data_IF_294651385818
#
_entry.id   IF_294651385818
#
_cell.length_a   1.000
_cell.length_b   1.000
_cell.length_c   1.000
_cell.angle_alpha   90.00
_cell.angle_beta   90.00
_cell.angle_gamma   90.00
#
_symmetry.space_group_name_H-M   'P 1'
#
loop_
_entity.id
_entity.type
_entity.pdbx_description
1 polymer ?
#
# COMPACT_ATOMS: atom_id res chain seq x y z
N UNK A 1 5.96 -9.78 33.26
CA UNK A 1 6.24 -10.78 32.19
C UNK A 1 5.06 -10.82 31.55
N UNK A 2 4.21 -10.10 30.18
CA UNK A 2 2.64 -10.38 30.32
C UNK A 2 2.42 -12.15 29.58
N UNK A 3 1.61 -12.90 30.05
CA UNK A 3 0.91 -13.83 29.71
C UNK A 3 0.61 -13.71 28.14
N UNK A 4 1.37 -14.63 27.45
CA UNK A 4 1.86 -14.48 25.90
C UNK A 4 0.09 -15.25 25.70
N UNK A 5 0.09 -16.45 25.82
CA UNK A 5 -0.93 -17.40 25.85
C UNK A 5 -2.67 -17.03 25.45
N UNK A 6 -2.57 -16.39 27.22
CA UNK A 6 -4.51 -15.93 26.89
C UNK A 6 -4.69 -15.09 25.81
N UNK A 7 -3.65 -13.89 25.59
CA UNK A 7 -3.79 -13.03 24.32
C UNK A 7 -3.66 -14.05 22.89
N UNK A 8 -3.05 -14.79 22.77
CA UNK A 8 -3.11 -15.45 21.92
C UNK A 8 -4.37 -16.28 21.52
N UNK A 9 -5.05 -17.12 22.45
CA UNK A 9 -6.63 -17.22 22.85
C UNK A 9 -7.53 -16.64 22.21
N UNK A 10 -7.34 -15.59 22.61
CA UNK A 10 -8.31 -13.91 22.81
C UNK A 10 -7.95 -13.45 21.27
N UNK A 11 -7.16 -13.38 20.67
CA UNK A 11 -7.19 -13.37 19.41
C UNK A 11 -7.31 -14.36 17.99
N UNK A 12 -7.73 -15.55 18.42
CA UNK A 12 -8.40 -16.28 17.67
C UNK A 12 -9.63 -16.44 17.10
N UNK A 13 -10.39 -16.98 16.24
CA UNK A 13 -11.62 -16.26 16.01
C UNK A 13 -12.76 -17.69 15.86
N UNK A 14 -13.85 -17.47 16.68
CA UNK A 14 -14.75 -18.67 17.13
C UNK A 14 -15.02 -19.41 16.08
N UNK A 15 -15.02 -20.90 15.92
CA UNK A 15 -15.50 -21.83 14.68
C UNK A 15 -16.00 -22.85 15.70
N UNK A 16 -17.22 -23.24 15.28
CA UNK A 16 -17.98 -24.32 15.65
C UNK A 16 -17.31 -25.56 14.99
N UNK A 17 -16.89 -26.27 16.07
CA UNK A 17 -16.55 -27.61 15.97
C UNK A 17 -16.75 -28.77 16.64
N UNK A 18 -16.65 -29.93 16.21
CA UNK A 18 -17.39 -30.98 16.51
C UNK A 18 -16.52 -31.60 17.74
N UNK A 19 -17.01 -32.14 19.27
CA UNK A 19 -15.58 -32.22 20.34
C UNK A 19 -15.03 -33.99 19.35
N UNK A 20 -13.45 -33.27 19.36
CA UNK A 20 -12.94 -34.05 19.29
C UNK A 20 -11.69 -34.41 20.01
N UNK A 21 -10.99 -35.81 20.51
CA UNK A 21 -10.47 -36.18 21.36
C UNK A 21 -9.16 -36.47 20.72
N UNK A 22 -7.67 -36.20 21.21
CA UNK A 22 -6.33 -36.54 20.86
C UNK A 22 -5.79 -35.85 19.41
N UNK A 23 -5.08 -36.09 18.86
CA UNK A 23 -4.50 -35.23 17.42
C UNK A 23 -5.97 -34.55 16.32
N UNK A 24 -7.14 -35.36 16.51
CA UNK A 24 -8.25 -35.02 15.67
C UNK A 24 -8.52 -33.72 16.43
N UNK A 25 -8.49 -33.41 17.44
CA UNK A 25 -8.94 -32.79 18.54
C UNK A 25 -8.41 -31.43 18.38
N UNK A 26 -7.11 -31.41 18.45
CA UNK A 26 -5.91 -30.24 18.21
C UNK A 26 -6.02 -30.06 16.72
N UNK A 27 -6.21 -30.34 15.58
CA UNK A 27 -6.40 -30.01 14.57
C UNK A 27 -7.72 -29.03 14.43
N UNK A 28 -8.85 -29.78 14.47
CA UNK A 28 -10.24 -28.71 14.85
C UNK A 28 -9.90 -27.75 15.65
N UNK A 29 -9.87 -27.49 16.98
CA UNK A 29 -10.23 -26.51 17.85
C UNK A 29 -8.58 -25.81 17.92
N UNK A 30 -7.49 -26.30 17.44
CA UNK A 30 -6.43 -25.10 16.90
C UNK A 30 -5.89 -24.99 15.91
N UNK A 31 -5.74 -25.57 15.20
CA UNK A 31 -4.98 -25.18 13.61
C UNK A 31 -5.84 -24.53 12.73
N UNK A 32 -7.40 -25.07 12.53
CA UNK A 32 -8.29 -24.38 12.10
C UNK A 32 -8.36 -22.92 12.60
N UNK A 33 -8.75 -22.21 13.27
CA UNK A 33 -8.42 -20.91 14.33
C UNK A 33 -7.66 -20.36 13.77
N UNK A 34 -5.91 -21.01 13.69
CA UNK A 34 -4.67 -20.16 13.96
C UNK A 34 -4.31 -20.10 12.13
N UNK A 35 -4.90 -21.00 11.57
CA UNK A 35 -5.08 -20.19 10.19
C UNK A 35 -5.94 -19.77 9.39
N UNK A 36 -7.03 -19.65 10.04
CA UNK A 36 -8.23 -18.21 9.45
C UNK A 36 -7.42 -17.01 9.95
N UNK A 37 -7.04 -17.25 11.21
CA UNK A 37 -6.28 -15.68 11.55
C UNK A 37 -5.22 -15.25 10.83
N UNK A 38 -4.23 -16.33 10.46
CA UNK A 38 -3.12 -15.78 9.88
C UNK A 38 -3.41 -16.29 8.38
N UNK A 39 -4.37 -16.03 7.72
CA UNK A 39 -4.86 -16.33 6.23
C UNK A 39 -3.99 -15.04 5.61
N UNK A 40 -4.45 -14.09 5.84
CA UNK A 40 -3.78 -12.76 5.10
C UNK A 40 -2.11 -12.35 5.09
N UNK A 41 -1.45 -12.92 5.85
CA UNK A 41 -0.01 -12.95 6.31
C UNK A 41 0.26 -14.14 5.44
N UNK A 42 -0.48 -15.35 5.39
CA UNK A 42 -0.37 -16.47 4.83
C UNK A 42 -0.11 -16.20 3.18
N UNK A 43 -1.13 -15.53 2.68
CA UNK A 43 -1.43 -15.14 1.45
C UNK A 43 -0.30 -14.22 0.73
N UNK A 44 -0.30 -13.37 2.07
CA UNK A 44 1.13 -12.29 1.14
C UNK A 44 2.16 -12.70 1.29
N UNK A 45 2.63 -13.89 1.68
CA UNK A 45 3.46 -14.76 1.92
C UNK A 45 4.05 -15.15 0.71
N UNK A 46 2.80 -16.18 0.38
CA UNK A 46 2.61 -16.50 -1.12
C UNK A 46 2.74 -16.23 -2.41
N UNK A 47 2.09 -15.18 -2.33
CA UNK A 47 2.07 -14.06 -3.18
C UNK A 47 3.34 -13.59 -3.60
N UNK A 48 4.22 -13.09 -2.35
CA UNK A 48 5.32 -12.19 -2.48
C UNK A 48 6.74 -13.59 -2.79
N UNK A 49 6.38 -14.74 -2.62
CA UNK A 49 6.80 -15.68 -3.15
C UNK A 49 6.96 -16.62 -4.15
N UNK A 50 5.47 -16.39 -5.20
CA UNK A 50 5.02 -16.36 -6.62
C UNK A 50 5.54 -15.46 -7.46
N UNK A 51 5.35 -14.01 -7.18
CA UNK A 51 6.02 -12.81 -7.99
C UNK A 51 7.44 -12.89 -8.21
N UNK A 52 8.17 -13.64 -7.10
CA UNK A 52 9.70 -13.73 -7.03
C UNK A 52 10.00 -14.82 -8.63
N UNK A 53 8.88 -15.86 -8.36
CA UNK A 53 9.69 -17.25 -9.33
C UNK A 53 8.75 -17.23 -10.38
N UNK A 54 7.87 -16.94 -10.66
CA UNK A 54 6.81 -16.81 -11.64
C UNK A 54 6.39 -15.41 -12.08
N UNK A 55 7.06 -15.06 -13.39
CA UNK A 55 6.19 -13.42 -13.92
C UNK A 55 5.44 -13.67 -15.16
N UNK A 56 4.68 -13.09 -14.62
CA UNK A 56 3.32 -12.85 -15.35
C UNK A 56 2.46 -13.33 -15.02
N UNK A 57 2.41 -14.33 -13.33
CA UNK A 57 1.69 -15.49 -12.78
C UNK A 57 0.32 -14.71 -13.05
N UNK A 58 0.00 -13.50 -13.04
CA UNK A 58 -1.54 -12.84 -13.05
C UNK A 58 -2.34 -13.14 -14.21
N UNK A 59 -1.22 -13.21 -15.39
CA UNK A 59 -1.90 -13.03 -16.24
C UNK A 59 -2.16 -14.64 -16.95
N UNK A 60 -2.03 -15.68 -16.57
CA UNK A 60 -2.38 -17.55 -16.49
C UNK A 60 -3.83 -17.80 -16.20
N UNK A 61 -3.89 -18.50 -17.26
CA UNK A 61 -5.85 -18.95 -16.91
C UNK A 61 -5.86 -19.23 -15.41
N UNK A 62 -7.42 -19.17 -14.78
CA UNK A 62 -7.60 -19.65 -12.91
C UNK A 62 -7.20 -21.22 -13.29
N UNK A 63 -7.13 -22.36 -13.55
CA UNK A 63 -6.70 -23.40 -13.34
C UNK A 63 -5.14 -23.72 -13.61
N UNK A 64 -4.37 -22.55 -14.33
CA UNK A 64 -3.08 -22.87 -14.43
C UNK A 64 -2.29 -22.08 -13.34
N UNK A 65 -3.46 -20.96 -12.43
CA UNK A 65 -2.49 -19.94 -11.61
C UNK A 65 -3.20 -21.12 -10.32
N UNK A 66 -4.18 -22.44 -10.23
CA UNK A 66 -4.34 -23.35 -9.31
C UNK A 66 -3.02 -24.41 -8.93
N UNK A 67 -2.80 -25.02 -10.60
CA UNK A 67 -1.94 -25.90 -10.52
C UNK A 67 -0.42 -25.50 -10.53
N UNK A 68 -0.03 -24.51 -10.89
CA UNK A 68 1.45 -23.32 -10.38
C UNK A 68 1.44 -23.41 -8.67
N UNK A 69 0.21 -22.53 -8.20
CA UNK A 69 0.31 -22.95 -7.12
C UNK A 69 0.75 -24.32 -5.72
N UNK A 70 -0.33 -24.75 -6.18
CA UNK A 70 -0.06 -26.34 -5.62
C UNK A 70 1.29 -27.09 -5.84
N UNK A 71 1.94 -26.88 -7.05
CA UNK A 71 3.03 -27.23 -7.42
C UNK A 71 4.53 -26.46 -6.33
N UNK A 72 4.26 -25.43 -6.31
CA UNK A 72 4.82 -24.24 -5.59
C UNK A 72 4.73 -24.96 -4.48
N UNK A 73 3.92 -24.95 -3.46
CA UNK A 73 3.69 -25.39 -2.13
C UNK A 73 4.09 -26.65 -2.08
N UNK A 74 4.15 -27.50 -2.91
CA UNK A 74 4.36 -29.14 -2.82
C UNK A 74 6.03 -28.85 -2.70
N UNK A 75 6.88 -27.98 -3.66
CA UNK A 75 8.13 -27.74 -3.90
C UNK A 75 9.09 -27.70 -3.18
N UNK A 76 8.66 -26.09 -2.50
CA UNK A 76 9.29 -25.12 -2.11
C UNK A 76 9.65 -25.09 -0.84
N UNK A 77 10.89 -26.43 -0.37
CA UNK A 77 11.22 -26.36 0.93
C UNK A 77 11.15 -25.09 2.19
N UNK A 78 11.81 -23.74 1.60
CA UNK A 78 12.19 -22.64 2.10
C UNK A 78 10.00 -21.98 2.53
N UNK A 79 9.60 -21.85 1.14
CA UNK A 79 8.30 -21.40 1.45
C UNK A 79 7.45 -22.84 2.69
N UNK A 80 7.60 -23.99 2.80
CA UNK A 80 7.01 -24.77 3.83
C UNK A 80 7.64 -24.57 5.07
N UNK A 81 8.67 -24.30 5.13
CA UNK A 81 9.50 -24.10 6.39
C UNK A 81 9.02 -22.50 6.74
N UNK A 82 8.82 -21.56 6.19
CA UNK A 82 8.63 -20.17 6.77
C UNK A 82 6.67 -20.41 6.97
N UNK A 83 5.90 -20.57 6.28
CA UNK A 83 4.70 -20.80 6.04
C UNK A 83 4.11 -21.79 7.76
N UNK A 84 5.15 -23.11 8.14
CA UNK A 84 4.99 -23.71 9.09
C UNK A 84 5.32 -22.69 10.18
N UNK A 85 6.60 -21.95 10.65
CA UNK A 85 6.86 -20.90 11.05
C UNK A 85 6.09 -19.78 11.88
N UNK A 86 5.15 -19.62 10.79
CA UNK A 86 4.00 -18.80 11.00
C UNK A 86 3.19 -19.29 11.47
N UNK A 87 2.40 -20.40 11.43
CA UNK A 87 1.42 -21.50 12.27
C UNK A 87 2.54 -21.89 13.42
N UNK A 88 3.45 -21.98 13.67
CA UNK A 88 3.95 -22.57 15.25
C UNK A 88 4.27 -21.21 16.21
N UNK A 89 4.51 -19.62 15.19
CA UNK A 89 4.83 -18.80 16.30
C UNK A 89 3.44 -18.01 16.93
N UNK A 90 2.54 -18.85 16.65
CA UNK A 90 1.15 -18.14 17.39
C UNK A 90 0.30 -19.42 18.02
N UNK A 91 1.34 -20.85 18.57
CA UNK A 91 0.61 -22.04 19.39
C UNK A 91 1.18 -20.98 20.74
N UNK A 92 0.30 -21.61 21.91
CA UNK A 92 0.34 -21.46 23.34
C UNK A 92 1.42 -22.42 23.60
N UNK A 93 2.02 -22.55 24.72
CA UNK A 93 3.32 -23.55 25.16
C UNK A 93 2.47 -24.82 25.24
N UNK A 94 0.93 -24.89 25.66
CA UNK A 94 1.23 -26.86 25.67
C UNK A 94 0.65 -27.30 24.20
N UNK A 95 0.45 -25.87 23.48
CA UNK A 95 0.09 -26.69 22.33
C UNK A 95 1.53 -26.98 21.14
N UNK A 96 2.10 -26.06 21.65
CA UNK A 96 3.33 -26.27 21.01
C UNK A 96 4.29 -27.69 21.55
N UNK A 97 4.12 -27.80 22.84
CA UNK A 97 5.04 -29.14 23.33
C UNK A 97 3.88 -30.58 22.41
N UNK A 98 2.65 -29.96 22.43
CA UNK A 98 2.11 -31.10 21.81
C UNK A 98 2.57 -31.25 20.67
N UNK A 99 2.14 -29.87 19.75
CA UNK A 99 2.70 -30.35 18.25
C UNK A 99 4.09 -30.69 17.92
N UNK A 100 5.16 -30.50 19.37
CA UNK A 100 6.42 -30.94 19.08
C UNK A 100 6.70 -32.60 19.31
N UNK A 101 5.77 -32.97 19.75
CA UNK A 101 5.36 -34.76 20.25
C UNK A 101 5.09 -35.14 19.26
N UNK A 102 4.34 -34.55 18.44
CA UNK A 102 3.31 -35.41 17.15
C UNK A 102 3.96 -34.65 15.86
N UNK A 103 5.46 -34.07 16.25
CA UNK A 103 5.77 -33.43 14.64
C UNK A 103 5.41 -33.67 13.53
N UNK A 104 5.72 -34.87 13.26
CA UNK A 104 5.78 -35.27 11.79
C UNK A 104 4.28 -35.83 11.26
N UNK A 105 3.11 -35.81 11.88
CA UNK A 105 1.63 -35.85 11.54
C UNK A 105 1.35 -34.40 11.80
N UNK A 106 1.17 -33.75 12.29
CA UNK A 106 1.38 -31.93 12.61
C UNK A 106 1.30 -31.35 11.58
N UNK A 107 3.47 -31.54 11.10
CA UNK A 107 3.81 -30.69 10.11
C UNK A 107 3.10 -31.38 9.00
N UNK A 108 3.07 -32.85 8.46
CA UNK A 108 1.84 -32.91 6.94
C UNK A 108 1.21 -32.33 7.37
N UNK A 109 -0.14 -32.60 8.47
CA UNK A 109 -1.44 -32.29 8.42
C UNK A 109 -1.27 -30.50 7.79
N UNK A 110 -0.18 -29.39 8.69
CA UNK A 110 -0.38 -28.07 8.40
C UNK A 110 -0.41 -27.63 6.96
N UNK A 111 0.39 -28.59 6.61
CA UNK A 111 1.34 -28.27 4.78
C UNK A 111 -0.16 -28.49 4.05
N UNK A 112 -0.81 -29.68 5.13
CA UNK A 112 -2.23 -29.93 3.44
C UNK A 112 -3.22 -28.76 3.56
N UNK A 113 -3.26 -28.65 4.75
CA UNK A 113 -4.00 -27.32 5.46
C UNK A 113 -4.05 -25.60 4.47
N UNK A 114 -2.75 -25.92 4.78
CA UNK A 114 -2.16 -23.97 4.14
C UNK A 114 -2.56 -24.70 2.58
N UNK A 115 -1.79 -25.73 1.69
CA UNK A 115 -2.22 -25.81 0.31
C UNK A 115 -3.43 -25.82 0.17
N UNK A 116 -4.60 -26.30 0.76
CA UNK A 116 -6.23 -25.98 0.61
C UNK A 116 -6.76 -25.42 0.50
N UNK A 117 -6.06 -24.28 1.39
CA UNK A 117 -6.53 -22.27 1.96
C UNK A 117 -6.20 -21.95 0.47
N UNK A 118 -4.46 -21.56 0.03
CA UNK A 118 -3.84 -20.96 -0.66
C UNK A 118 -4.87 -21.25 -2.15
N UNK A 119 -4.88 -22.53 -2.28
CA UNK A 119 -5.01 -22.54 -3.66
C UNK A 119 -6.75 -22.48 -3.97
N UNK A 120 -7.65 -22.63 -2.59
CA UNK A 120 -8.80 -22.08 -2.74
C UNK A 120 -8.90 -20.88 -2.84
N UNK A 121 -8.03 -19.68 -2.81
CA UNK A 121 -7.93 -18.17 -2.41
C UNK A 121 -7.24 -17.46 -3.79
N UNK A 122 -7.03 -18.50 -4.71
CA UNK A 122 -6.00 -18.54 -6.06
C UNK A 122 -6.19 -16.88 -6.76
N UNK A 123 -7.66 -16.69 -6.64
CA UNK A 123 -7.74 -15.45 -6.56
C UNK A 123 -7.51 -14.23 -6.10
N UNK A 124 -7.67 -14.38 -4.90
CA UNK A 124 -6.63 -13.67 -3.50
C UNK A 124 -5.24 -13.10 -4.23
N UNK A 125 -4.60 -14.41 -4.22
CA UNK A 125 -3.36 -14.52 -4.13
C UNK A 125 -2.49 -13.36 -5.93
N UNK A 126 -3.51 -13.89 -6.90
CA UNK A 126 -3.11 -13.30 -8.06
C UNK A 126 -3.22 -11.39 -7.95
N UNK A 127 -5.19 -11.14 -7.40
CA UNK A 127 -4.98 -9.72 -7.21
C UNK A 127 -3.92 -9.19 -6.26
N UNK A 128 -2.96 -9.98 -5.03
CA UNK A 128 -2.20 -9.38 -4.14
C UNK A 128 -0.90 -9.01 -5.13
N UNK A 129 -0.69 -9.98 -5.97
CA UNK A 129 0.61 -10.07 -7.27
C UNK A 129 0.12 -8.38 -8.54
N UNK A 130 -0.68 -8.40 -8.88
CA UNK A 130 -1.47 -7.53 -9.16
C UNK A 130 -0.89 -5.90 -8.52
N UNK A 131 -1.73 -6.08 -7.79
CA UNK A 131 -1.28 -4.67 -6.68
C UNK A 131 0.19 -4.69 -6.33
N UNK A 132 0.88 -5.61 -6.21
CA UNK A 132 2.82 -5.32 -5.97
C UNK A 132 2.88 -4.86 -7.19
N UNK A 133 2.84 -5.42 -8.38
CA UNK A 133 3.06 -5.24 -9.18
C UNK A 133 2.49 -3.65 -9.81
N UNK A 134 1.62 -3.34 -10.08
CA UNK A 134 0.87 -2.02 -10.09
C UNK A 134 1.67 -0.64 -9.59
N UNK A 135 2.23 -1.30 -7.93
CA UNK A 135 2.80 0.12 -7.92
C UNK A 135 4.33 -0.04 -8.55
N UNK A 136 5.21 -1.05 -9.44
CA UNK A 136 6.20 -0.91 -9.58
C UNK A 136 6.31 -0.37 -10.66
N UNK A 137 5.35 -0.71 -11.82
CA UNK A 137 5.32 -0.73 -13.32
C UNK A 137 4.31 0.82 -13.63
N UNK A 138 4.53 1.69 -12.16
CA UNK A 138 4.24 2.62 -12.37
C UNK A 138 5.09 4.13 -12.48
N UNK A 139 5.07 5.07 -13.94
CA UNK A 139 5.67 5.92 -14.04
C UNK A 139 6.20 6.45 -12.77
N UNK A 140 7.32 7.23 -12.77
CA UNK A 140 7.79 8.16 -10.99
C UNK A 140 7.03 9.19 -11.56
N UNK A 141 6.64 9.74 -10.18
CA UNK A 141 5.24 10.76 -10.06
C UNK A 141 5.87 11.79 -9.09
N UNK A 142 6.37 12.42 -9.35
CA UNK A 142 6.95 13.70 -8.48
C UNK A 142 6.12 14.74 -8.62
N UNK A 143 5.44 15.82 -7.67
CA UNK A 143 5.14 16.63 -7.41
C UNK A 143 5.62 17.56 -6.52
N UNK A 144 5.62 19.05 -6.84
CA UNK A 144 5.88 20.45 -5.56
C UNK A 144 4.77 21.25 -6.15
N UNK A 145 3.89 21.94 -5.23
CA UNK A 145 3.07 22.57 -5.40
C UNK A 145 3.84 23.40 -4.11
N UNK A 146 3.38 25.06 -4.55
CA UNK A 146 4.16 25.85 -3.94
C UNK A 146 2.82 27.32 -3.87
N UNK A 147 2.50 27.68 -2.76
CA UNK A 147 1.51 28.69 -3.20
C UNK A 147 2.21 29.79 -1.81
N UNK A 148 2.22 30.95 -1.89
CA UNK A 148 2.68 32.03 -0.93
C UNK A 148 1.71 33.54 -1.31
N UNK A 149 1.35 34.36 -0.45
CA UNK A 149 0.88 35.44 -0.31
C UNK A 149 1.33 36.61 -0.91
N UNK A 150 2.22 36.56 -1.52
CA UNK A 150 3.12 37.47 -2.27
C UNK A 150 3.91 37.59 -2.23
N UNK A 151 4.67 38.51 -3.33
CA UNK A 151 6.20 38.58 -3.77
C UNK A 151 6.87 40.01 -3.35
N UNK A 152 6.22 41.05 -2.48
CA UNK A 152 6.51 42.20 -2.24
C UNK A 152 5.97 41.75 -0.70
N UNK A 153 7.66 41.86 0.42
CA UNK A 153 6.90 41.89 2.05
C UNK A 153 6.27 42.30 2.36
N UNK A 154 5.18 40.76 2.35
CA UNK A 154 3.70 41.11 3.25
C UNK A 154 4.30 41.67 4.68
N UNK A 155 3.59 42.53 5.49
CA UNK A 155 3.30 42.52 6.99
C UNK A 155 3.16 41.31 7.34
N UNK A 156 2.51 40.18 7.18
CA UNK A 156 1.88 38.64 7.23
C UNK A 156 2.65 37.65 6.13
N UNK A 157 3.43 37.20 6.28
CA UNK A 157 4.18 35.79 5.09
C UNK A 157 3.37 35.00 5.41
N UNK A 158 2.34 34.41 4.33
CA UNK A 158 1.99 32.95 4.57
C UNK A 158 2.33 32.05 3.62
N UNK A 159 2.66 30.61 3.70
CA UNK A 159 3.44 29.84 2.35
C UNK A 159 2.94 28.72 2.56
N UNK A 160 2.09 27.77 1.46
CA UNK A 160 2.21 26.52 1.55
C UNK A 160 2.91 25.90 0.60
N UNK A 161 3.62 24.48 0.92
CA UNK A 161 4.61 23.66 0.23
C UNK A 161 4.05 22.31 0.07
N UNK A 162 3.46 22.16 -0.76
CA UNK A 162 3.16 20.27 -0.96
C UNK A 162 4.36 19.15 -2.19
N UNK A 163 5.45 18.95 -1.23
CA UNK A 163 6.14 17.65 -2.32
C UNK A 163 5.24 16.22 -1.98
N UNK A 164 5.40 15.82 -3.21
CA UNK A 164 5.05 14.29 -3.17
C UNK A 164 6.79 13.36 -4.27
N UNK A 165 7.06 12.80 -3.64
CA UNK A 165 8.40 12.51 -3.94
C UNK A 165 8.01 11.11 -5.03
N UNK A 166 8.76 10.89 -5.58
CA UNK A 166 8.46 9.30 -6.49
C UNK A 166 8.15 7.99 -6.03
N UNK A 167 8.76 7.71 -4.51
CA UNK A 167 8.36 6.89 -3.41
C UNK A 167 6.83 7.13 -3.34
N UNK A 168 6.13 7.62 -3.32
CA UNK A 168 4.95 8.23 -2.59
C UNK A 168 4.70 8.96 -1.15
N UNK A 169 6.07 9.22 -0.90
CA UNK A 169 6.18 9.96 0.60
C UNK A 169 5.98 11.62 0.12
N UNK A 170 5.65 11.87 0.97
CA UNK A 170 4.63 13.38 1.23
C UNK A 170 5.68 14.32 2.11
N UNK A 171 5.38 15.60 1.80
CA UNK A 171 6.01 16.55 2.80
C UNK A 171 4.71 17.59 2.47
N UNK A 172 4.17 17.80 3.77
CA UNK A 172 3.02 19.29 3.83
C UNK A 172 3.76 20.77 4.52
N UNK A 173 4.16 21.04 4.29
CA UNK A 173 4.90 22.46 5.15
C UNK A 173 4.28 24.10 4.91
N UNK A 174 3.72 24.37 5.65
CA UNK A 174 3.32 25.71 6.17
C UNK A 174 3.90 26.59 6.66
N UNK A 175 3.72 27.94 6.55
CA UNK A 175 4.92 28.80 6.84
C UNK A 175 3.97 30.42 7.55
N UNK A 176 3.88 30.76 9.17
CA UNK A 176 2.88 31.47 8.83
C UNK A 176 3.61 33.01 9.83
N UNK A 177 4.50 33.42 9.05
CA UNK A 177 5.88 34.68 9.20
C UNK A 177 6.88 34.37 8.69
N UNK A 178 7.85 35.17 9.49
CA UNK A 178 9.33 35.18 8.51
C UNK A 178 10.47 34.40 9.49
N UNK A 179 9.84 33.94 11.39
CA UNK A 179 10.67 33.53 11.91
C UNK A 179 11.13 31.83 11.29
N UNK A 180 11.78 30.88 12.12
CA UNK A 180 11.77 29.85 12.37
C UNK A 180 10.75 28.69 12.72
N UNK A 181 10.69 29.53 14.05
CA UNK A 181 9.28 28.82 15.13
C UNK A 181 7.79 28.82 14.28
N UNK A 182 7.40 30.07 12.57
CA UNK A 182 6.55 29.59 12.38
C UNK A 182 6.04 28.85 11.44
N UNK A 183 6.45 27.40 11.45
CA UNK A 183 6.78 26.55 10.58
C UNK A 183 6.40 25.33 11.17
N UNK A 184 5.07 24.79 10.14
CA UNK A 184 4.40 23.89 11.06
C UNK A 184 4.53 22.99 9.40
N UNK A 185 5.41 21.73 9.97
CA UNK A 185 5.53 20.49 8.39
C UNK A 185 4.83 19.23 9.02
N UNK A 186 4.38 18.45 8.06
CA UNK A 186 4.16 17.04 8.42
C UNK A 186 4.31 16.00 7.10
N UNK A 187 4.84 14.68 7.61
CA UNK A 187 4.91 13.69 6.73
C UNK A 187 4.08 13.18 6.55
N UNK A 188 3.79 13.00 5.47
CA UNK A 188 2.43 11.91 4.47
C UNK A 188 2.98 10.98 3.93
N UNK A 189 2.30 10.16 3.61
CA UNK A 189 2.62 8.57 2.61
C UNK A 189 1.24 8.47 1.77
N UNK A 190 1.35 8.36 0.55
CA UNK A 190 0.50 7.97 -0.38
C UNK A 190 0.65 6.81 -0.63
N UNK A 191 -0.09 6.14 -0.93
CA UNK A 191 -0.33 4.21 -1.13
C UNK A 191 -0.21 4.67 -3.30
N UNK A 192 -0.08 3.29 -3.14
CA UNK A 192 0.30 3.47 -5.19
C UNK A 192 -1.04 3.90 -5.42
N UNK A 193 -1.71 3.25 -5.47
CA UNK A 193 -3.62 3.17 -5.69
C UNK A 193 -3.79 4.68 -5.78
N UNK A 194 -3.58 5.65 -4.20
CA UNK A 194 -3.40 6.85 -4.42
C UNK A 194 -3.01 8.41 -4.91
N UNK A 195 -1.68 7.32 -5.31
CA UNK A 195 -0.44 8.35 -6.85
C UNK A 195 -1.41 7.82 -7.85
N UNK A 196 -2.01 7.11 -8.14
CA UNK A 196 -2.53 6.91 -9.29
C UNK A 196 -3.90 7.59 -9.18
N UNK A 197 -4.45 7.55 -8.56
CA UNK A 197 -5.77 8.31 -8.81
C UNK A 197 -5.39 9.88 -8.71
N UNK A 198 -4.95 10.52 -8.01
CA UNK A 198 -4.10 11.36 -8.24
C UNK A 198 -3.42 11.84 -9.20
N UNK A 199 -2.40 10.70 -10.10
CA UNK A 199 -1.91 11.19 -11.64
C UNK A 199 -2.88 10.91 -12.41
N UNK A 200 -4.30 10.29 -12.53
CA UNK A 200 -5.45 9.85 -13.34
C UNK A 200 -6.02 11.55 -13.34
N UNK A 201 -6.48 12.09 -12.13
CA UNK A 201 -6.98 13.21 -12.03
C UNK A 201 -6.35 14.15 -12.90
N UNK A 202 -5.07 14.27 -12.27
CA UNK A 202 -4.17 16.00 -13.06
C UNK A 202 -4.42 15.48 -14.24
N UNK A 203 -4.16 14.38 -15.23
CA UNK A 203 -3.96 13.96 -16.77
C UNK A 203 -5.90 14.11 -17.54
N UNK A 204 -6.60 14.05 -16.38
CA UNK A 204 -8.13 14.62 -16.89
C UNK A 204 -8.22 16.02 -16.87
N UNK A 205 -7.79 16.47 -15.96
CA UNK A 205 -7.54 18.44 -15.95
C UNK A 205 -6.96 18.68 -17.04
N UNK A 206 -6.17 18.13 -17.61
CA UNK A 206 -4.88 18.68 -18.57
C UNK A 206 -3.96 18.75 -18.69
N UNK A 207 -3.01 18.57 -17.27
CA UNK A 207 -2.04 19.19 -16.73
C UNK A 207 -1.37 19.07 -17.61
N UNK A 208 -0.77 18.16 -18.26
CA UNK A 208 0.04 17.66 -19.15
C UNK A 208 -0.03 18.03 -20.57
N UNK A 209 -1.40 18.87 -21.37
CA UNK A 209 -1.96 18.70 -22.50
C UNK A 209 -1.99 20.23 -22.68
N UNK A 210 -1.67 21.39 -21.34
CA UNK A 210 -2.53 22.74 -21.74
C UNK A 210 -1.23 23.18 -22.11
N UNK A 211 -1.07 24.37 -22.44
CA UNK A 211 0.08 25.58 -22.86
C UNK A 211 -0.40 26.42 -21.57
N UNK A 212 0.26 25.84 -20.70
CA UNK A 212 0.25 27.27 -19.42
C UNK A 212 0.51 28.55 -19.68
N UNK A 213 0.65 29.04 -20.85
CA UNK A 213 1.26 30.05 -21.60
C UNK A 213 1.10 31.42 -20.37
N UNK A 214 2.05 32.52 -20.46
CA UNK A 214 2.31 33.78 -19.40
C UNK A 214 0.93 34.73 -20.26
N UNK A 215 0.19 35.03 -19.03
CA UNK A 215 -1.10 36.19 -19.11
C UNK A 215 -0.93 37.57 -20.21
N UNK A 216 -1.75 37.66 -20.87
CA UNK A 216 -1.32 39.28 -21.90
C UNK A 216 -1.06 40.50 -20.74
N UNK A 217 -1.90 40.28 -19.63
CA UNK A 217 -2.10 41.22 -18.55
C UNK A 217 -0.97 40.91 -17.87
N UNK A 218 0.11 40.85 -17.45
CA UNK A 218 1.09 41.47 -16.07
C UNK A 218 0.58 41.92 -14.59
N UNK A 219 0.14 40.84 -14.19
CA UNK A 219 -0.25 40.83 -12.67
C UNK A 219 0.24 41.59 -12.13
N UNK A 220 -0.08 42.70 -11.41
CA UNK A 220 0.82 43.24 -9.88
C UNK A 220 0.27 43.08 -8.85
N UNK A 221 0.90 42.45 -8.12
CA UNK A 221 0.19 41.65 -6.64
C UNK A 221 -0.98 40.67 -6.69
N UNK A 222 -0.96 40.02 -5.38
CA UNK A 222 -1.68 38.93 -4.81
C UNK A 222 -0.42 37.73 -5.02
N UNK A 223 -1.75 36.89 -4.40
CA UNK A 223 -0.82 35.59 -3.94
C UNK A 223 0.07 34.83 -4.73
N UNK A 224 1.00 34.31 -5.05
CA UNK A 224 1.81 33.19 -5.86
C UNK A 224 1.37 31.56 -5.99
N UNK A 225 1.32 31.06 -6.85
CA UNK A 225 1.11 29.68 -6.81
C UNK A 225 2.41 28.90 -8.08
N UNK A 226 2.93 28.49 -7.98
CA UNK A 226 3.86 27.54 -8.84
C UNK A 226 2.94 25.92 -8.76
N UNK A 227 3.38 24.95 -10.28
CA UNK A 227 3.05 23.77 -9.90
C UNK A 227 4.48 23.27 -10.50
N UNK A 228 5.16 22.44 -10.29
CA UNK A 228 5.55 21.56 -11.36
C UNK A 228 5.64 20.09 -11.22
N UNK A 229 5.28 19.21 -11.88
CA UNK A 229 4.81 18.05 -11.81
C UNK A 229 5.87 17.05 -12.98
N UNK A 230 6.24 15.62 -12.25
CA UNK A 230 6.47 14.66 -13.31
C UNK A 230 5.74 13.37 -13.41
N UNK A 231 5.45 12.87 -14.56
CA UNK A 231 4.55 11.83 -14.61
C UNK A 231 5.72 10.71 -15.42
N UNK A 232 6.11 9.93 -15.25
CA UNK A 232 6.85 9.19 -16.77
C UNK A 232 7.70 9.81 -16.96
N UNK A 233 7.65 10.28 -18.49
CA UNK A 233 8.53 10.77 -19.43
C UNK A 233 8.00 12.32 -19.48
N UNK A 234 6.67 12.58 -19.11
CA UNK A 234 6.28 13.54 -19.30
C UNK A 234 6.55 14.21 -17.74
N UNK A 235 6.99 15.95 -17.71
CA UNK A 235 7.35 16.81 -17.01
C UNK A 235 6.46 18.36 -17.40
N UNK A 236 6.13 18.84 -16.54
CA UNK A 236 5.14 20.02 -16.64
C UNK A 236 5.56 21.12 -15.67
N UNK A 237 5.86 22.60 -15.99
CA UNK A 237 5.71 23.64 -14.94
C UNK A 237 4.68 24.59 -14.95
N UNK A 238 3.80 24.70 -14.45
CA UNK A 238 2.92 25.68 -14.13
C UNK A 238 2.95 26.80 -13.35
N UNK A 239 2.98 28.12 -14.07
CA UNK A 239 3.34 29.16 -13.74
C UNK A 239 2.54 29.95 -12.97
N UNK A 240 2.98 31.29 -11.87
CA UNK A 240 2.11 31.59 -11.09
C UNK A 240 0.99 32.78 -11.92
N UNK A 241 0.92 32.95 -13.01
CA UNK A 241 0.21 33.50 -13.86
C UNK A 241 -0.19 32.93 -14.41
N UNK A 242 -0.94 32.67 -15.54
CA UNK A 242 -1.52 31.89 -16.41
C UNK A 242 -2.39 32.60 -17.56
N UNK A 243 -2.64 32.04 -18.67
CA UNK A 243 -3.46 32.43 -19.97
C UNK A 243 -5.21 32.40 -19.03
N UNK A 244 -5.84 33.70 -19.24
CA UNK A 244 -6.99 33.78 -18.90
C UNK A 244 -8.05 32.05 -19.27
N UNK A 245 -7.88 31.75 -19.81
CA UNK A 245 -8.28 30.69 -20.25
C UNK A 245 -8.44 29.48 -19.91
N UNK A 246 -6.98 29.60 -19.13
CA UNK A 246 -6.69 28.16 -18.16
C UNK A 246 -6.52 28.60 -16.55
N UNK A 247 -7.10 29.80 -16.30
CA UNK A 247 -7.33 29.77 -15.11
C UNK A 247 -8.04 28.98 -14.33
N UNK A 248 -9.56 28.44 -14.51
CA UNK A 248 -10.14 28.04 -14.49
C UNK A 248 -9.64 25.97 -14.13
N UNK A 249 -8.98 25.64 -15.29
CA UNK A 249 -7.77 24.40 -15.25
C UNK A 249 -6.79 24.35 -14.19
N UNK A 250 -6.65 25.49 -13.99
CA UNK A 250 -5.40 25.76 -12.98
C UNK A 250 -5.86 25.73 -11.74
N UNK A 251 -7.03 26.55 -11.12
CA UNK A 251 -7.68 26.44 -10.14
C UNK A 251 -8.28 25.13 -9.41
N UNK A 252 -8.41 24.12 -10.51
CA UNK A 252 -8.78 23.04 -10.59
C UNK A 252 -8.00 21.72 -10.15
N UNK A 253 -6.96 21.89 -10.85
CA UNK A 253 -5.33 21.39 -10.55
C UNK A 253 -5.01 21.52 -9.35
N UNK A 254 -4.92 23.25 -8.70
CA UNK A 254 -4.63 23.34 -7.22
C UNK A 254 -5.44 22.98 -5.83
N UNK A 255 -6.52 22.54 -6.62
CA UNK A 255 -8.02 21.88 -5.54
C UNK A 255 -7.49 20.39 -5.20
N UNK A 256 -7.44 19.74 -6.47
CA UNK A 256 -7.25 18.43 -6.37
C UNK A 256 -5.80 18.01 -5.79
N UNK A 257 -4.86 18.83 -5.63
CA UNK A 257 -3.10 18.77 -5.22
C UNK A 257 -3.62 18.60 -3.78
N UNK A 258 -4.43 20.07 -3.46
CA UNK A 258 -4.86 20.24 -1.70
C UNK A 258 -5.73 19.16 -1.20
N UNK A 259 -6.31 18.24 -1.96
CA UNK A 259 -7.51 17.31 -1.35
C UNK A 259 -6.92 15.85 -1.27
N UNK A 260 -5.64 15.54 -1.87
CA UNK A 260 -4.35 14.59 -1.81
C UNK A 260 -3.90 14.63 -0.82
N UNK A 261 -3.41 15.35 -0.30
CA UNK A 261 -2.54 15.87 1.35
C UNK A 261 -3.96 15.23 2.35
N UNK A 262 -3.37 14.13 3.35
CA UNK A 262 -4.73 13.39 3.88
C UNK A 262 -4.45 14.70 5.33
N UNK A 263 -5.60 14.52 5.90
CA UNK A 263 -5.84 15.13 7.37
C UNK A 263 -4.62 15.09 8.46
#
# INVERSE_FOLDING_TARGET
MTNRDPALLALRPEIQTEPASGVHGFFHATLRPILKLQNDTILALVATSVAKRVTGFADFAPEDQRERLAAMLKQDSRLKQLLQGVVWGVLTADELAFAIEHESEVRRRVQVLIAERVVSQTERVSALIQTAQSGQDMPPFSLRYSWNNGSVPPQHRTSTTIVIEPDGSGTWTHRRGYGEDDVTRRAFALTAPEVQALASTLDGLGLWRIEWGTPEVKRIGGGTSTIAASWGHQSVEVPSAVASDNRVAKSQVEAAIRDAVPE
#
